data_IF_836584082992
#
_entry.id   IF_836584082992
#
_cell.length_a   1.000
_cell.length_b   1.000
_cell.length_c   1.000
_cell.angle_alpha   90.00
_cell.angle_beta   90.00
_cell.angle_gamma   90.00
#
_symmetry.space_group_name_H-M   'P 1'
#
loop_
_entity.id
_entity.type
_entity.pdbx_description
1 polymer ?
#
# COMPACT_ATOMS: atom_id res chain seq x y z
N UNK A 1 14.66 11.86 1.08
CA UNK A 1 13.59 12.71 1.28
C UNK A 1 13.57 13.46 0.12
N UNK A 2 12.63 13.41 -0.57
CA UNK A 2 12.98 14.38 -2.28
C UNK A 2 13.11 15.45 -2.04
N UNK A 3 14.23 15.70 -2.83
CA UNK A 3 14.34 17.28 -3.29
C UNK A 3 12.61 18.15 -3.31
N UNK A 4 12.89 19.61 -2.97
CA UNK A 4 12.01 20.23 -3.21
C UNK A 4 10.84 20.08 -4.45
N UNK A 5 11.63 20.13 -5.56
CA UNK A 5 11.44 20.16 -7.02
C UNK A 5 11.30 18.67 -7.56
N UNK A 6 10.96 17.54 -6.57
CA UNK A 6 11.08 16.57 -6.90
C UNK A 6 9.86 15.80 -5.51
N UNK A 7 9.29 16.31 -4.85
CA UNK A 7 8.26 16.50 -3.74
C UNK A 7 7.74 15.51 -4.23
N UNK A 8 6.71 15.59 -5.31
CA UNK A 8 5.76 14.81 -5.94
C UNK A 8 5.91 13.54 -6.63
N UNK A 9 7.53 12.97 -6.92
CA UNK A 9 7.93 11.84 -7.91
C UNK A 9 8.57 10.72 -6.97
N UNK A 10 7.51 9.72 -6.58
CA UNK A 10 8.48 8.62 -5.60
C UNK A 10 9.43 8.16 -6.92
N UNK A 11 10.54 8.39 -6.38
CA UNK A 11 12.07 7.91 -6.72
C UNK A 11 11.89 6.63 -6.80
N UNK A 12 11.67 5.66 -7.53
CA UNK A 12 11.94 4.49 -7.94
C UNK A 12 13.28 3.76 -7.24
N UNK A 13 13.49 4.11 -6.03
CA UNK A 13 14.74 3.87 -4.88
C UNK A 13 15.24 2.28 -5.07
N UNK A 14 16.25 2.01 -5.99
CA UNK A 14 16.94 0.78 -6.39
C UNK A 14 17.30 0.04 -4.93
N UNK A 15 17.30 0.34 -4.01
CA UNK A 15 17.05 0.41 -2.60
C UNK A 15 16.52 -0.94 -1.71
N UNK A 16 16.93 -2.02 -1.31
CA UNK A 16 16.31 -3.42 -1.09
C UNK A 16 15.91 -3.14 0.23
N UNK A 17 14.92 -1.98 0.63
CA UNK A 17 14.60 -1.74 2.57
C UNK A 17 14.48 -3.06 3.02
N UNK A 18 15.48 -3.08 3.76
CA UNK A 18 14.77 -4.21 4.79
C UNK A 18 13.35 -4.07 6.04
N UNK A 19 13.75 -2.55 6.52
CA UNK A 19 12.66 -1.69 7.45
C UNK A 19 11.62 -1.35 6.16
N UNK A 20 10.15 -1.26 7.37
CA UNK A 20 9.26 -0.48 6.89
C UNK A 20 9.53 1.12 6.71
N UNK A 21 9.76 1.23 5.57
CA UNK A 21 9.79 2.40 5.21
C UNK A 21 8.31 2.82 4.03
N UNK A 22 7.74 4.47 4.31
CA UNK A 22 7.33 5.16 3.22
C UNK A 22 7.77 6.42 2.71
N UNK A 23 6.94 6.90 1.56
CA UNK A 23 7.77 7.88 1.13
C UNK A 23 6.63 8.80 1.45
N UNK A 24 7.20 9.88 1.33
CA UNK A 24 6.55 11.26 2.28
C UNK A 24 6.84 12.49 1.27
N UNK A 25 5.56 12.84 0.98
CA UNK A 25 5.97 14.67 0.27
C UNK A 25 7.13 15.17 0.68
N UNK A 26 7.89 15.98 0.02
CA UNK A 26 8.67 16.82 0.58
C UNK A 26 8.17 18.00 1.94
N UNK A 27 6.58 18.61 2.08
CA UNK A 27 6.07 19.21 2.51
C UNK A 27 5.69 18.21 3.79
N UNK A 28 5.24 16.76 3.72
CA UNK A 28 4.91 16.15 4.87
C UNK A 28 6.67 15.26 5.48
N UNK A 29 8.01 15.75 4.90
CA UNK A 29 8.62 15.71 5.29
C UNK A 29 9.45 16.68 6.15
N UNK A 30 8.90 18.10 6.08
CA UNK A 30 9.52 18.67 6.56
C UNK A 30 8.43 18.75 7.86
N UNK A 31 7.30 18.96 7.81
CA UNK A 31 6.46 18.47 9.00
C UNK A 31 7.05 17.33 10.25
N UNK A 32 7.54 16.69 9.72
CA UNK A 32 8.25 15.15 10.60
C UNK A 32 9.50 15.40 11.06
N UNK A 33 10.60 16.66 10.42
CA UNK A 33 11.19 17.32 10.79
C UNK A 33 11.63 18.00 12.09
N UNK A 34 10.21 19.21 11.17
CA UNK A 34 9.74 19.88 12.61
C UNK A 34 9.15 19.29 14.31
N UNK A 35 8.60 18.31 13.81
CA UNK A 35 7.93 17.18 14.94
C UNK A 35 9.12 17.12 15.28
N UNK A 36 10.64 15.74 15.20
CA UNK A 36 11.41 15.40 15.38
C UNK A 36 12.26 16.10 16.27
N UNK A 37 12.71 17.76 15.96
CA UNK A 37 13.10 19.03 16.81
C UNK A 37 12.07 19.34 18.26
N UNK A 38 11.00 19.73 17.61
CA UNK A 38 10.20 19.80 19.21
C UNK A 38 10.34 18.84 20.22
N UNK A 39 10.43 17.26 20.25
CA UNK A 39 10.37 16.94 21.85
C UNK A 39 11.97 16.25 21.60
N UNK A 40 12.48 15.91 22.91
CA UNK A 40 13.49 14.68 23.34
C UNK A 40 13.43 13.35 22.86
N UNK A 41 12.15 13.11 22.56
CA UNK A 41 11.87 11.66 22.39
C UNK A 41 10.46 11.81 21.10
N UNK A 42 10.69 11.55 20.18
CA UNK A 42 9.92 11.69 19.55
C UNK A 42 9.72 10.00 18.85
N UNK A 43 8.05 9.95 19.05
CA UNK A 43 7.47 8.52 18.77
C UNK A 43 7.16 8.93 17.34
N UNK A 44 6.81 7.83 16.63
CA UNK A 44 5.95 7.10 15.35
C UNK A 44 5.50 6.05 15.00
N UNK A 45 4.32 5.82 14.90
CA UNK A 45 3.62 4.48 14.79
C UNK A 45 3.26 4.24 13.32
N UNK A 46 4.06 3.32 12.83
CA UNK A 46 3.53 2.79 11.26
C UNK A 46 2.00 1.94 11.65
N UNK A 47 0.91 1.86 11.30
CA UNK A 47 0.27 1.51 11.32
C UNK A 47 0.11 0.54 10.37
N UNK A 48 0.40 -1.07 10.17
CA UNK A 48 -0.02 -2.18 9.46
C UNK A 48 -1.49 -1.82 9.14
N UNK A 49 -2.28 -1.71 8.12
CA UNK A 49 -3.98 -1.75 7.45
C UNK A 49 -3.68 -2.98 6.30
N UNK A 50 -2.84 -3.73 6.20
CA UNK A 50 -2.42 -5.27 5.52
C UNK A 50 -2.04 -4.83 4.22
N UNK A 51 -1.03 -5.24 3.55
CA UNK A 51 -0.81 -4.94 2.27
C UNK A 51 -0.54 -6.94 1.84
N UNK A 52 -0.63 -6.52 0.19
CA UNK A 52 -0.27 -8.07 -0.15
C UNK A 52 0.86 -7.68 -1.87
N UNK A 53 1.52 -8.80 -1.34
CA UNK A 53 2.53 -8.79 -2.69
C UNK A 53 2.38 -9.27 -3.82
N UNK A 54 3.20 -8.16 -4.76
CA UNK A 54 2.97 -9.01 -6.03
C UNK A 54 4.53 -8.84 -7.04
N UNK A 55 4.68 -8.78 -7.87
CA UNK A 55 6.01 -9.33 -8.62
C UNK A 55 6.37 -8.00 -8.87
N UNK A 56 8.06 -8.03 -7.95
CA UNK A 56 8.43 -6.59 -8.10
C UNK A 56 10.02 -6.56 -8.25
N UNK A 57 10.60 -7.87 -8.71
CA UNK A 57 12.09 -7.78 -8.56
C UNK A 57 12.44 -8.72 -9.78
N UNK A 58 13.44 -7.25 -10.37
CA UNK A 58 13.46 -7.59 -11.86
C UNK A 58 12.43 -7.50 -13.19
N UNK A 59 11.61 -6.92 -13.05
CA UNK A 59 10.88 -6.27 -13.44
C UNK A 59 11.31 -5.49 -14.80
N UNK A 60 10.84 -6.20 -15.87
CA UNK A 60 10.88 -5.38 -17.23
C UNK A 60 10.06 -4.37 -17.10
N UNK A 61 10.91 -3.39 -17.97
CA UNK A 61 9.30 -2.29 -17.93
C UNK A 61 10.23 -1.37 -19.13
N UNK A 62 8.71 -0.30 -19.87
CA UNK A 62 9.73 0.32 -20.30
C UNK A 62 10.49 1.56 -19.30
N UNK A 63 11.38 2.48 -20.49
CA UNK A 63 12.45 3.02 -19.65
C UNK A 63 12.24 4.05 -20.86
N UNK A 64 12.34 5.60 -20.33
CA UNK A 64 12.97 6.41 -21.28
C UNK A 64 14.05 6.36 -22.02
N UNK A 65 14.03 6.52 -23.56
CA UNK A 65 15.42 6.68 -24.29
C UNK A 65 16.00 7.71 -23.95
N UNK A 66 17.39 7.92 -23.91
CA UNK A 66 18.02 9.41 -23.51
C UNK A 66 18.30 9.78 -24.64
N UNK A 67 18.17 11.10 -25.00
CA UNK A 67 18.44 11.87 -26.59
C UNK A 67 19.64 11.52 -27.11
N UNK A 68 20.76 11.32 -26.15
CA UNK A 68 21.86 10.62 -26.85
C UNK A 68 21.91 8.81 -27.48
N UNK A 69 20.44 8.41 -27.08
CA UNK A 69 20.23 7.12 -27.71
C UNK A 69 20.82 5.49 -27.11
N UNK A 70 22.06 6.21 -25.84
CA UNK A 70 22.71 4.90 -25.50
C UNK A 70 22.06 4.19 -24.62
N UNK A 71 20.54 4.59 -23.93
CA UNK A 71 19.79 4.22 -23.28
C UNK A 71 18.75 3.06 -23.58
N UNK A 72 18.59 1.49 -23.36
CA UNK A 72 17.58 0.40 -24.02
C UNK A 72 16.39 1.46 -23.51
N UNK A 73 15.30 1.13 -24.64
CA UNK A 73 14.17 1.34 -24.18
C UNK A 73 13.00 0.57 -23.31
N UNK A 74 14.10 -0.29 -22.67
CA UNK A 74 13.58 -1.14 -21.57
C UNK A 74 14.77 -1.50 -20.93
N UNK A 75 14.50 -1.73 -19.14
CA UNK A 75 15.36 -1.64 -18.53
C UNK A 75 14.52 -2.64 -17.22
N UNK A 76 15.33 -3.25 -16.70
CA UNK A 76 15.09 -4.29 -15.40
C UNK A 76 15.07 -3.58 -14.32
N UNK A 77 13.66 -3.20 -13.53
CA UNK A 77 14.41 -2.96 -12.32
C UNK A 77 13.30 -3.76 -11.29
N UNK A 78 14.04 -3.28 -9.41
CA UNK A 78 13.76 -3.75 -8.27
C UNK A 78 12.88 -2.74 -7.62
N UNK A 79 11.99 -3.41 -7.03
CA UNK A 79 11.23 -2.25 -6.02
C UNK A 79 10.04 -2.82 -5.22
N UNK A 80 9.69 -2.26 -4.93
CA UNK A 80 7.86 -2.42 -4.52
C UNK A 80 7.18 -1.21 -5.09
N UNK A 81 7.54 -0.32 -5.96
CA UNK A 81 7.06 0.73 -6.51
C UNK A 81 7.07 -0.44 -8.27
N UNK A 82 7.84 -1.29 -8.67
CA UNK A 82 7.36 -2.39 -9.43
C UNK A 82 5.79 -3.26 -9.31
N UNK A 83 5.95 -3.87 -7.54
CA UNK A 83 4.57 -3.97 -7.08
C UNK A 83 3.35 -3.57 -7.33
N UNK A 84 3.79 -2.13 -7.15
CA UNK A 84 2.23 -1.24 -7.26
C UNK A 84 1.54 -1.58 -8.32
N UNK A 85 1.84 -1.04 -9.83
CA UNK A 85 1.53 -1.11 -11.14
C UNK A 85 0.91 -2.19 -11.23
N UNK A 86 1.90 -3.86 -10.75
CA UNK A 86 1.02 -5.23 -11.08
C UNK A 86 -0.39 -5.60 -9.93
N UNK A 87 -0.28 -4.62 -9.17
CA UNK A 87 -1.74 -4.96 -7.79
C UNK A 87 -2.57 -3.88 -8.32
N UNK A 88 -2.27 -2.63 -9.00
CA UNK A 88 -2.99 -1.59 -9.55
C UNK A 88 -3.26 -2.05 -10.73
N UNK A 89 -2.73 -2.98 -11.72
CA UNK A 89 -3.64 -3.83 -13.13
C UNK A 89 -4.52 -4.53 -12.97
N UNK A 90 -4.46 -5.46 -11.66
CA UNK A 90 -4.90 -6.65 -11.07
C UNK A 90 -6.36 -6.03 -10.89
N UNK A 91 -6.41 -4.77 -9.38
CA UNK A 91 -7.62 -4.21 -9.29
C UNK A 91 -8.55 -3.87 -10.41
N UNK A 92 -7.52 -2.88 -11.81
CA UNK A 92 -8.49 -2.62 -12.80
C UNK A 92 -8.81 -3.74 -13.68
N UNK A 93 -8.70 -4.62 -13.27
CA UNK A 93 -9.66 -5.88 -14.24
C UNK A 93 -10.27 -6.89 -13.50
N UNK A 94 -10.15 -6.70 -11.86
CA UNK A 94 -11.47 -7.11 -11.26
C UNK A 94 -12.81 -6.30 -11.02
N UNK A 95 -12.35 -4.82 -11.16
CA UNK A 95 -13.26 -3.72 -11.23
C UNK A 95 -14.15 -3.67 -13.03
N UNK A 96 -13.20 -4.19 -13.71
CA UNK A 96 -13.86 -4.75 -14.99
C UNK A 96 -14.82 -6.01 -15.11
N UNK A 97 -14.27 -7.00 -14.54
CA UNK A 97 -14.96 -8.23 -14.06
C UNK A 97 -15.97 -8.18 -13.31
N UNK A 98 -16.05 -7.23 -12.23
CA UNK A 98 -17.41 -6.93 -11.17
C UNK A 98 -17.41 -5.26 -10.91
N UNK A 99 -17.98 -4.69 -11.74
CA UNK A 99 -18.24 -3.74 -11.95
C UNK A 99 -18.92 -2.61 -10.45
N UNK A 100 -19.81 -3.67 -10.10
CA UNK A 100 -20.43 -3.07 -8.79
C UNK A 100 -19.71 -3.14 -7.54
N UNK A 101 -18.47 -3.67 -7.52
CA UNK A 101 -17.82 -4.28 -6.29
C UNK A 101 -17.06 -2.52 -6.33
N UNK A 102 -16.93 -2.00 -4.95
CA UNK A 102 -16.11 -1.29 -4.38
C UNK A 102 -14.84 -1.42 -4.29
N UNK A 103 -13.72 -0.32 -3.98
CA UNK A 103 -12.50 -0.40 -3.49
C UNK A 103 -12.20 -1.32 -2.31
N UNK A 104 -13.11 -1.38 -1.68
CA UNK A 104 -13.06 -2.44 0.28
C UNK A 104 -13.31 -3.85 -0.81
N UNK A 105 -13.96 -3.49 -1.69
CA UNK A 105 -14.25 -5.05 -1.79
C UNK A 105 -13.26 -5.52 -2.43
N UNK A 106 -12.73 -5.17 -3.78
CA UNK A 106 -11.57 -5.35 -4.41
C UNK A 106 -10.44 -5.68 -4.03
N UNK A 107 -9.95 -5.15 -2.55
CA UNK A 107 -9.30 -4.96 -1.46
C UNK A 107 -9.30 -6.02 -1.10
N UNK A 108 -10.16 -6.62 -0.70
CA UNK A 108 -10.63 -8.05 0.11
C UNK A 108 -10.54 -8.78 -0.17
N UNK A 109 -11.30 -8.83 -1.83
CA UNK A 109 -10.80 -10.05 -2.91
C UNK A 109 -9.57 -10.50 -3.68
N UNK A 110 -8.48 -9.40 -3.40
CA UNK A 110 -7.01 -9.07 -3.58
C UNK A 110 -6.52 -10.15 -2.24
N UNK A 111 -7.21 -9.98 -1.29
CA UNK A 111 -5.82 -9.60 0.68
C UNK A 111 -6.87 -11.54 0.63
N UNK A 112 -7.82 -11.88 0.61
CA UNK A 112 -8.40 -13.51 1.28
C UNK A 112 -8.02 -14.22 0.23
N UNK A 113 -7.79 -14.15 -0.92
CA UNK A 113 -7.36 -14.96 -1.70
C UNK A 113 -5.32 -14.83 -2.24
N UNK A 114 -5.13 -14.21 -1.51
CA UNK A 114 -3.45 -14.11 -1.52
C UNK A 114 -2.90 -15.78 -1.07
N UNK A 115 -1.36 -16.01 -1.92
CA UNK A 115 -1.22 -17.22 -1.22
C UNK A 115 -0.18 -17.14 -0.47
N UNK A 116 0.24 -17.57 0.52
CA UNK A 116 1.32 -17.64 1.49
C UNK A 116 2.45 -18.89 1.31
N UNK A 117 2.30 -19.64 0.24
CA UNK A 117 3.38 -20.87 0.07
C UNK A 117 3.82 -20.54 -1.22
N UNK A 118 5.25 -20.66 -1.28
CA UNK A 118 5.73 -20.95 -3.10
C UNK A 118 5.38 -22.28 -3.83
N UNK A 119 5.44 -22.06 -4.89
CA UNK A 119 5.85 -23.16 -6.03
C UNK A 119 6.39 -25.04 -5.14
N UNK A 120 7.40 -24.88 -4.92
CA UNK A 120 7.48 -26.01 -3.53
C UNK A 120 6.44 -26.53 -2.47
N UNK A 121 5.49 -25.53 -2.30
CA UNK A 121 4.71 -25.15 -1.00
C UNK A 121 5.33 -25.63 0.04
N UNK A 122 6.71 -24.79 0.23
CA UNK A 122 6.99 -24.28 1.31
C UNK A 122 6.67 -22.79 2.02
N UNK A 123 6.52 -22.44 2.70
CA UNK A 123 6.07 -20.81 3.24
C UNK A 123 7.06 -19.90 2.32
N UNK A 124 6.33 -18.84 1.68
CA UNK A 124 7.12 -18.01 1.19
C UNK A 124 8.31 -17.69 2.26
N UNK A 125 9.19 -17.47 2.07
CA UNK A 125 10.45 -17.16 3.00
C UNK A 125 11.07 -15.19 2.70
N UNK A 126 11.41 -14.77 3.25
CA UNK A 126 12.42 -13.59 3.69
C UNK A 126 13.45 -14.18 2.85
N UNK A 127 13.62 -12.56 2.34
CA UNK A 127 15.62 -12.78 1.52
C UNK A 127 16.25 -13.24 2.12
N UNK A 128 16.57 -12.85 3.70
CA UNK A 128 17.76 -12.49 3.97
C UNK A 128 18.09 -13.69 4.80
N UNK A 129 17.80 -14.70 5.74
CA UNK A 129 17.81 -16.07 6.50
C UNK A 129 17.09 -17.09 5.44
N UNK A 130 16.11 -16.96 4.50
CA UNK A 130 15.19 -17.43 4.03
C UNK A 130 14.63 -18.09 5.05
N UNK A 131 14.15 -17.63 6.34
CA UNK A 131 13.06 -17.91 7.30
C UNK A 131 12.06 -17.95 6.08
N UNK A 132 10.57 -18.03 7.19
CA UNK A 132 9.53 -18.21 6.75
C UNK A 132 8.94 -16.67 6.94
N UNK A 133 8.53 -16.04 6.02
CA UNK A 133 8.38 -14.53 5.81
C UNK A 133 6.74 -14.59 6.87
N UNK A 134 7.25 -12.95 7.38
CA UNK A 134 6.15 -12.82 8.61
C UNK A 134 4.73 -12.21 7.96
N UNK A 135 3.82 -11.90 8.71
CA UNK A 135 2.77 -10.70 8.37
C UNK A 135 2.88 -9.39 8.09
N UNK A 136 4.32 -8.56 8.92
CA UNK A 136 4.92 -7.50 8.33
C UNK A 136 5.41 -7.22 6.91
N UNK A 137 6.00 -8.60 6.19
CA UNK A 137 7.16 -8.86 5.36
C UNK A 137 5.79 -9.00 3.92
N UNK A 138 5.24 -10.33 4.23
CA UNK A 138 3.95 -10.39 2.70
C UNK A 138 2.72 -9.64 2.66
N UNK A 139 2.19 -9.25 3.91
CA UNK A 139 0.65 -8.45 4.54
C UNK A 139 -0.10 -10.19 4.28
N UNK A 140 -1.16 -10.13 3.24
CA UNK A 140 -2.09 -11.47 3.36
C UNK A 140 -1.49 -12.47 2.49
N UNK A 141 0.42 -12.37 1.77
CA UNK A 141 0.59 -13.18 1.24
C UNK A 141 1.28 -12.82 -0.38
N UNK A 142 0.81 -13.29 -1.62
CA UNK A 142 1.50 -12.86 -2.69
C UNK A 142 0.18 -13.09 -3.59
N UNK A 143 -0.08 -12.39 -4.23
CA UNK A 143 -1.75 -12.19 -4.85
C UNK A 143 -2.07 -13.13 -6.05
N UNK A 144 -2.64 -13.89 -5.76
CA UNK A 144 -3.31 -14.84 -7.19
C UNK A 144 -4.62 -14.21 -7.91
N UNK A 145 -4.53 -13.66 -9.22
CA UNK A 145 -5.75 -12.77 -9.16
C UNK A 145 -6.74 -13.90 -10.16
N UNK A 146 -6.58 -14.77 -10.76
CA UNK A 146 -7.40 -15.67 -10.95
C UNK A 146 -8.38 -15.97 -9.78
N UNK A 147 -8.05 -16.11 -8.05
CA UNK A 147 -8.92 -16.63 -6.98
C UNK A 147 -9.65 -15.61 -6.80
N UNK A 148 -8.72 -14.48 -6.75
CA UNK A 148 -9.47 -12.76 -6.76
C UNK A 148 -10.71 -12.60 -7.44
N UNK A 149 -11.00 -12.68 -8.65
CA UNK A 149 -11.74 -13.10 -9.71
C UNK A 149 -13.40 -13.97 -8.52
N UNK A 150 -13.08 -14.64 -7.91
CA UNK A 150 -14.16 -15.94 -6.94
C UNK A 150 -13.72 -15.79 -5.83
N UNK A 151 -13.25 -14.80 -4.88
CA UNK A 151 -13.20 -14.82 -3.63
C UNK A 151 -13.94 -15.74 -2.96
N UNK A 152 -15.48 -15.90 -3.48
CA UNK A 152 -16.39 -16.68 -2.44
C UNK A 152 -17.22 -15.16 -1.28
N UNK A 153 -15.69 -14.76 -0.37
CA UNK A 153 -16.98 -14.13 0.46
C UNK A 153 -15.51 -12.28 0.49
N UNK A 154 -16.55 -11.37 0.14
CA UNK A 154 -15.68 -9.82 0.20
C UNK A 154 -16.25 -9.46 1.51
N UNK A 155 -14.93 -8.38 2.38
CA UNK A 155 -15.37 -7.82 3.11
C UNK A 155 -15.79 -6.10 2.61
N UNK A 156 -16.63 -5.83 2.48
CA UNK A 156 -16.87 -4.63 2.22
C UNK A 156 -17.38 -3.29 2.75
N UNK A 157 -16.96 -2.21 2.71
CA UNK A 157 -16.75 -1.26 2.80
C UNK A 157 -17.12 0.06 2.37
N UNK A 158 -18.01 1.16 3.05
CA UNK A 158 -18.67 2.01 2.69
C UNK A 158 -17.69 3.63 2.47
N UNK A 159 -17.40 4.77 1.38
CA UNK A 159 -16.56 5.66 2.58
C UNK A 159 -16.85 6.21 3.58
N UNK A 160 -18.52 6.09 3.88
CA UNK A 160 -18.76 6.69 5.07
C UNK A 160 -18.33 6.00 6.60
N UNK A 161 -18.45 4.45 6.38
CA UNK A 161 -17.61 3.39 7.43
C UNK A 161 -16.71 4.11 8.08
N UNK A 162 -15.47 4.39 7.39
CA UNK A 162 -14.34 5.01 6.99
C UNK A 162 -14.26 5.93 8.34
N UNK A 163 -15.30 7.17 8.79
CA UNK A 163 -15.71 7.76 9.47
C UNK A 163 -15.40 7.59 10.92
N UNK A 164 -16.57 6.47 11.13
CA UNK A 164 -16.71 6.15 12.80
C UNK A 164 -15.30 5.22 13.10
N UNK A 165 -14.43 4.57 12.02
CA UNK A 165 -13.21 4.29 12.29
C UNK A 165 -12.12 5.46 12.62
N UNK A 166 -11.84 6.24 11.73
CA UNK A 166 -10.78 7.39 11.91
C UNK A 166 -11.24 7.99 13.41
N UNK A 167 -12.67 8.64 13.94
CA UNK A 167 -12.71 8.93 14.91
C UNK A 167 -12.67 8.11 16.09
N UNK A 168 -12.65 6.33 16.13
CA UNK A 168 -12.32 5.42 16.95
C UNK A 168 -10.76 5.60 16.92
N UNK A 169 -10.24 6.40 16.11
CA UNK A 169 -8.52 6.06 16.18
C UNK A 169 -8.51 7.67 17.40
N UNK A 170 -9.27 8.69 17.67
CA UNK A 170 -8.76 9.33 18.70
C UNK A 170 -8.29 10.65 17.68
N UNK A 171 -8.59 10.72 16.04
CA UNK A 171 -8.48 12.06 15.53
C UNK A 171 -9.60 12.88 15.76
N UNK A 172 -9.39 14.26 15.71
CA UNK A 172 -10.37 15.26 15.94
C UNK A 172 -11.31 15.32 14.26
N UNK A 173 -12.99 16.31 14.78
CA UNK A 173 -13.38 16.14 13.73
C UNK A 173 -13.05 16.87 12.99
N UNK A 174 -11.92 17.92 12.91
CA UNK A 174 -11.09 18.66 11.79
C UNK A 174 -9.37 18.02 11.12
N UNK A 175 -9.49 16.94 11.59
CA UNK A 175 -8.07 16.08 11.24
C UNK A 175 -8.64 15.33 10.48
N UNK A 176 -10.21 14.40 10.71
CA UNK A 176 -11.12 13.68 9.95
C UNK A 176 -11.74 14.54 8.72
N UNK A 177 -12.25 15.58 9.17
CA UNK A 177 -12.62 16.98 7.88
C UNK A 177 -11.62 16.83 6.88
N UNK A 178 -10.49 16.69 7.08
CA UNK A 178 -9.25 17.16 6.13
C UNK A 178 -9.71 15.69 5.25
N UNK A 179 -8.93 14.81 5.85
CA UNK A 179 -9.22 13.68 4.90
C UNK A 179 -10.25 13.22 4.08
N UNK A 180 -11.97 13.23 5.27
CA UNK A 180 -12.72 13.02 3.86
C UNK A 180 -12.86 14.35 3.38
N UNK A 181 -12.61 15.21 3.17
CA UNK A 181 -13.05 16.60 2.30
C UNK A 181 -14.76 16.73 2.64
N UNK A 182 -15.19 17.26 3.71
CA UNK A 182 -16.35 16.95 4.58
C UNK A 182 -16.32 17.79 5.94
N UNK A 183 -17.50 17.89 6.21
CA UNK A 183 -17.86 18.36 7.81
C UNK A 183 -18.11 17.07 8.72
N UNK A 184 -17.46 16.96 9.28
CA UNK A 184 -17.79 15.02 10.25
C UNK A 184 -18.15 16.10 11.69
N UNK A 185 -18.43 15.23 12.53
CA UNK A 185 -18.97 15.20 14.04
C UNK A 185 -18.65 13.70 14.27
N UNK A 186 -17.58 13.46 15.20
CA UNK A 186 -17.26 11.85 15.51
C UNK A 186 -17.88 11.82 17.21
N UNK A 187 -18.78 12.68 17.86
CA UNK A 187 -19.66 12.93 18.78
C UNK A 187 -20.32 11.67 18.96
N UNK A 188 -21.23 11.29 17.35
CA UNK A 188 -22.39 10.63 17.16
C UNK A 188 -21.84 8.71 16.74
N UNK A 189 -20.40 8.80 16.49
CA UNK A 189 -20.06 7.37 15.80
C UNK A 189 -19.90 6.58 16.50
N UNK A 190 -21.49 5.87 16.51
CA UNK A 190 -20.74 4.59 17.23
C UNK A 190 -19.75 3.77 16.42
N UNK A 191 -19.40 2.76 17.11
CA UNK A 191 -17.44 1.90 17.00
C UNK A 191 -18.78 1.02 15.63
N UNK A 192 -18.13 0.87 14.51
CA UNK A 192 -18.40 0.11 13.55
C UNK A 192 -19.24 -1.40 13.91
N UNK A 193 -20.44 -1.50 14.22
CA UNK A 193 -21.31 -3.18 14.10
C UNK A 193 -20.52 -3.62 12.89
N UNK A 194 -20.09 -4.62 12.94
CA UNK A 194 -20.03 -6.31 11.89
C UNK A 194 -21.48 -6.76 12.69
N UNK A 195 -22.13 -6.11 11.05
CA UNK A 195 -23.15 -6.90 10.68
C UNK A 195 -22.89 -8.36 10.11
#
# INVERSE_FOLDING_TARGET
>A
MNDENEGFVIALDLDNRVLPATHVSYTAGLAIKAYINSTSSPTATILFKGTVTGPGVNILAAYPVSVDQTTNRFSMISGTSMSCPHLSGIAALLKRAHPNWSPAAIKSAIMTTAYLYNLGGKPISEHTEFLPANVFEIGAGHVNPSKANDPGLIYDLKPDEYVPYLCGLGYSNKHVGIIVKRTVKCSNSSILKLS
#
